data_IF_392612827906
#
_entry.id   IF_392612827906
#
_cell.length_a   1.000
_cell.length_b   1.000
_cell.length_c   1.000
_cell.angle_alpha   90.00
_cell.angle_beta   90.00
_cell.angle_gamma   90.00
#
_symmetry.space_group_name_H-M   'P 1'
#
loop_
_entity.id
_entity.type
_entity.pdbx_description
1 polymer ?
#
# COMPACT_ATOMS: atom_id res chain seq x y z
N UNK A 1 6.90 -14.74 11.17
CA UNK A 1 6.63 -15.61 11.41
C UNK A 1 5.30 -15.96 10.31
N UNK A 2 4.80 -14.56 10.63
CA UNK A 2 3.65 -14.48 9.49
C UNK A 2 3.47 -13.51 8.70
N UNK A 3 4.88 -13.14 8.02
CA UNK A 3 5.73 -12.22 7.11
C UNK A 3 5.11 -12.51 5.39
N UNK A 4 5.46 -14.11 5.35
CA UNK A 4 4.81 -14.41 3.93
C UNK A 4 3.24 -13.94 3.69
N UNK A 5 2.37 -14.46 4.64
CA UNK A 5 1.33 -14.99 4.80
C UNK A 5 0.37 -13.58 4.51
N UNK A 6 1.13 -12.87 5.33
CA UNK A 6 0.89 -11.17 5.38
C UNK A 6 0.82 -10.35 4.16
N UNK A 7 2.08 -10.91 3.38
CA UNK A 7 2.64 -10.32 1.83
C UNK A 7 1.56 -10.88 1.19
N UNK A 8 1.41 -11.65 1.01
CA UNK A 8 0.54 -12.69 0.42
C UNK A 8 -1.23 -12.41 0.09
N UNK A 9 -1.55 -11.91 0.95
CA UNK A 9 -2.62 -11.23 1.52
C UNK A 9 -2.96 -9.90 1.08
N UNK A 10 -1.89 -9.00 0.67
CA UNK A 10 -1.69 -7.81 0.05
C UNK A 10 -1.62 -7.91 -1.46
N UNK A 11 -0.91 -8.80 -1.78
CA UNK A 11 -0.68 -9.32 -3.24
C UNK A 11 -2.41 -9.29 -3.73
N UNK A 12 -2.70 -10.43 -3.08
CA UNK A 12 -4.33 -10.52 -3.58
C UNK A 12 -4.78 -9.28 -3.41
N UNK A 13 -4.86 -8.78 -2.37
CA UNK A 13 -6.22 -7.63 -2.31
C UNK A 13 -5.99 -6.69 -3.65
N UNK A 14 -4.52 -6.53 -4.20
CA UNK A 14 -4.03 -5.60 -5.42
C UNK A 14 -4.52 -6.06 -6.51
N UNK A 15 -4.03 -7.52 -6.57
CA UNK A 15 -4.31 -7.96 -7.78
C UNK A 15 -6.08 -7.91 -7.74
N UNK A 16 -6.44 -7.92 -7.04
CA UNK A 16 -8.39 -8.47 -6.91
C UNK A 16 -8.79 -6.98 -7.30
N UNK A 17 -8.22 -5.61 -6.86
CA UNK A 17 -8.04 -4.78 -7.25
C UNK A 17 -8.23 -4.03 -8.59
N UNK A 18 -7.11 -4.31 -8.58
CA UNK A 18 -6.82 -4.41 -10.64
C UNK A 18 -7.67 -5.25 -11.13
N UNK A 19 -8.32 -6.11 -10.52
CA UNK A 19 -8.94 -6.89 -11.78
C UNK A 19 -8.86 -7.90 -12.35
N UNK A 20 -6.96 -8.31 -11.82
CA UNK A 20 -6.03 -9.33 -12.57
C UNK A 20 -7.12 -10.60 -12.16
N UNK A 21 -7.64 -11.22 -12.62
CA UNK A 21 -6.90 -13.18 -12.13
C UNK A 21 -5.42 -13.59 -11.68
N UNK A 22 -5.20 -14.86 -11.24
CA UNK A 22 -4.09 -15.17 -11.54
C UNK A 22 -3.17 -15.30 -12.27
N UNK A 23 -4.14 -15.82 -13.16
CA UNK A 23 -3.32 -16.18 -14.94
C UNK A 23 -3.23 -14.87 -15.04
N UNK A 24 -3.99 -14.08 -15.07
CA UNK A 24 -3.81 -12.60 -15.99
C UNK A 24 -2.51 -12.44 -15.31
N UNK A 25 -2.10 -11.91 -14.08
CA UNK A 25 -1.31 -11.31 -13.40
C UNK A 25 0.04 -12.35 -13.79
N UNK A 26 0.07 -13.54 -13.62
CA UNK A 26 1.31 -14.55 -13.98
C UNK A 26 1.61 -14.32 -15.39
N UNK A 27 0.45 -14.23 -16.51
CA UNK A 27 0.92 -13.81 -17.45
C UNK A 27 1.43 -11.93 -18.01
N UNK A 28 1.08 -11.66 -17.07
CA UNK A 28 1.92 -9.89 -17.34
C UNK A 28 3.29 -10.09 -16.93
N UNK A 29 3.23 -11.09 -15.60
CA UNK A 29 4.58 -10.99 -15.42
C UNK A 29 5.54 -11.95 -15.68
N UNK A 30 5.25 -12.83 -16.75
CA UNK A 30 5.68 -14.29 -17.34
C UNK A 30 6.25 -15.11 -16.15
N UNK A 31 5.14 -15.62 -15.26
CA UNK A 31 5.42 -16.04 -14.15
C UNK A 31 4.30 -17.27 -14.58
N UNK A 32 4.12 -18.59 -13.35
CA UNK A 32 2.93 -19.52 -13.56
C UNK A 32 1.78 -18.69 -12.58
N UNK A 33 0.42 -19.39 -13.24
CA UNK A 33 -0.31 -19.23 -12.33
C UNK A 33 -0.37 -19.72 -10.63
N UNK A 34 0.38 -20.53 -10.79
CA UNK A 34 0.63 -21.71 -9.44
C UNK A 34 1.56 -20.97 -8.40
N UNK A 35 2.26 -20.31 -9.50
CA UNK A 35 3.53 -19.51 -8.44
C UNK A 35 2.82 -17.98 -7.52
N UNK A 36 2.03 -17.61 -8.72
CA UNK A 36 1.45 -16.25 -8.27
C UNK A 36 0.02 -16.71 -6.73
N UNK A 37 -0.34 -18.15 -7.24
CA UNK A 37 -1.19 -18.56 -5.78
C UNK A 37 -0.14 -19.20 -4.62
N UNK A 38 0.76 -19.52 -4.91
CA UNK A 38 1.70 -19.75 -3.55
C UNK A 38 2.50 -18.49 -2.89
N UNK A 39 2.80 -17.36 -3.88
CA UNK A 39 2.89 -16.43 -3.06
C UNK A 39 1.69 -15.33 -2.01
N UNK A 40 0.25 -15.66 -3.07
CA UNK A 40 -0.61 -15.12 -1.96
C UNK A 40 -1.01 -16.57 -0.92
N UNK A 41 -0.80 -17.34 -0.74
CA UNK A 41 -0.97 -17.84 0.57
C UNK A 41 0.07 -18.09 0.89
N UNK A 42 1.16 -17.50 0.96
CA UNK A 42 2.73 -17.10 1.62
C UNK A 42 3.10 -18.65 1.59
N UNK A 43 3.17 -19.53 0.74
CA UNK A 43 4.09 -20.65 0.63
C UNK A 43 5.13 -19.94 0.33
N UNK A 44 5.38 -19.06 -1.07
CA UNK A 44 6.49 -18.76 -1.63
C UNK A 44 7.12 -17.33 -1.05
N UNK A 45 8.48 -17.05 -1.45
CA UNK A 45 8.31 -15.86 -0.91
C UNK A 45 9.32 -15.11 -2.55
N UNK A 46 8.84 -14.24 -3.20
CA UNK A 46 9.65 -14.01 -4.35
C UNK A 46 10.50 -13.43 -4.03
N UNK A 47 11.73 -13.17 -5.25
CA UNK A 47 13.18 -12.50 -5.37
C UNK A 47 12.69 -11.11 -5.02
N UNK A 48 13.51 -10.36 -4.83
CA UNK A 48 13.47 -8.85 -5.05
C UNK A 48 13.02 -8.23 -6.32
N UNK A 49 13.43 -8.94 -7.27
CA UNK A 49 12.94 -8.66 -8.58
C UNK A 49 11.65 -9.10 -9.09
N UNK A 50 10.54 -10.44 -8.44
CA UNK A 50 9.56 -10.49 -8.77
C UNK A 50 8.92 -9.26 -7.69
N UNK A 51 9.22 -9.28 -6.68
CA UNK A 51 8.21 -8.31 -5.96
C UNK A 51 7.97 -6.53 -6.31
N UNK A 52 9.52 -6.65 -6.78
CA UNK A 52 9.56 -5.34 -7.97
C UNK A 52 8.58 -5.23 -8.72
N UNK A 53 8.45 -6.10 -9.82
CA UNK A 53 7.73 -6.53 -11.19
C UNK A 53 5.73 -6.51 -10.50
N UNK A 54 5.55 -7.10 -9.65
CA UNK A 54 4.40 -7.13 -9.12
C UNK A 54 4.00 -5.95 -8.40
N UNK A 55 4.95 -5.12 -7.85
CA UNK A 55 4.25 -4.13 -7.31
C UNK A 55 4.47 -2.75 -8.81
N UNK A 56 4.76 -2.73 -9.71
CA UNK A 56 5.18 -2.28 -10.57
C UNK A 56 3.51 -2.73 -11.67
N UNK A 57 3.26 -3.97 -11.69
CA UNK A 57 2.09 -4.53 -12.27
C UNK A 57 1.12 -4.25 -11.51
N UNK A 58 0.78 -4.04 -10.31
CA UNK A 58 -0.50 -3.73 -9.44
C UNK A 58 -0.25 -2.27 -9.47
N UNK A 59 0.72 -1.63 -9.39
CA UNK A 59 0.59 -0.19 -9.04
C UNK A 59 0.54 0.32 -7.63
N UNK A 60 1.47 -0.73 -6.82
CA UNK A 60 1.46 -0.26 -5.24
C UNK A 60 2.61 -0.06 -4.75
N UNK A 61 3.07 0.14 -3.89
CA UNK A 61 4.54 0.45 -3.41
C UNK A 61 4.50 -0.79 -2.44
N UNK A 62 6.19 -0.79 -2.27
CA UNK A 62 6.68 -1.98 -1.47
C UNK A 62 6.17 -1.42 -0.31
N UNK A 63 6.41 -0.65 0.38
CA UNK A 63 5.75 -0.01 1.66
C UNK A 63 4.65 -0.60 2.34
N UNK A 64 4.02 -0.60 1.16
CA UNK A 64 2.22 -0.99 1.10
C UNK A 64 2.48 -2.25 1.61
N UNK A 65 2.86 -3.49 0.82
CA UNK A 65 3.20 -4.98 0.99
C UNK A 65 4.29 -4.99 2.87
N UNK A 66 4.73 -4.25 3.27
CA UNK A 66 5.86 -4.72 4.31
C UNK A 66 5.33 -3.49 5.33
N UNK A 67 4.28 -2.98 5.16
CA UNK A 67 3.88 -2.55 6.09
C UNK A 67 3.40 -3.12 7.49
N UNK A 68 2.97 -3.48 7.58
CA UNK A 68 3.03 -4.59 8.94
C UNK A 68 4.04 -5.13 9.67
N UNK A 69 4.81 -5.54 8.88
CA UNK A 69 6.38 -5.98 9.68
C UNK A 69 6.88 -4.40 10.12
N UNK A 70 6.98 -3.00 8.79
CA UNK A 70 7.64 -2.08 9.43
C UNK A 70 6.85 -1.54 10.50
N UNK A 71 5.22 -1.18 10.85
CA UNK A 71 4.58 -0.51 11.69
C UNK A 71 4.83 -1.11 13.25
N UNK A 72 5.26 -2.12 13.05
CA UNK A 72 5.54 -2.94 14.72
C UNK A 72 6.94 -2.21 15.55
N UNK A 73 7.60 -1.93 14.65
CA UNK A 73 8.73 -0.98 15.09
C UNK A 73 9.44 0.62 15.05
N UNK A 74 8.32 1.06 14.56
CA UNK A 74 7.92 2.51 14.12
C UNK A 74 6.68 3.17 15.09
N UNK A 75 6.98 3.81 16.44
CA UNK A 75 5.86 4.26 17.47
C UNK A 75 5.26 5.36 16.60
N UNK A 76 6.45 6.27 15.88
CA UNK A 76 5.42 7.03 14.49
C UNK A 76 4.77 6.75 13.83
N UNK A 77 4.89 5.61 13.16
CA UNK A 77 3.81 5.11 12.16
C UNK A 77 2.14 5.06 12.72
N UNK A 78 2.74 3.87 14.32
CA UNK A 78 1.63 3.36 14.65
C UNK A 78 0.19 4.44 15.32
N UNK A 79 1.09 6.01 15.25
CA UNK A 79 0.14 7.10 15.92
C UNK A 79 -0.15 7.54 14.48
N UNK A 80 0.44 7.96 13.50
CA UNK A 80 0.21 8.44 12.12
C UNK A 80 -1.11 7.89 11.52
N UNK A 81 -0.85 5.99 11.68
CA UNK A 81 -1.93 6.02 10.41
C UNK A 81 -2.82 4.44 10.58
N UNK A 82 -3.65 4.45 11.05
CA UNK A 82 -4.95 4.02 11.46
C UNK A 82 -4.55 2.98 11.01
N UNK A 83 -4.36 1.13 11.11
CA UNK A 83 -3.96 0.11 10.64
C UNK A 83 -5.04 -0.26 9.13
N UNK A 84 -6.34 0.24 9.38
CA UNK A 84 -7.15 -0.28 8.32
C UNK A 84 -7.23 0.75 7.60
N UNK A 85 -6.99 1.92 7.40
CA UNK A 85 -6.92 2.75 7.18
C UNK A 85 -6.23 2.28 4.86
N UNK A 86 -5.34 1.56 4.79
CA UNK A 86 -4.62 1.53 3.82
C UNK A 86 -5.53 0.40 2.69
N UNK A 87 -6.11 -0.79 3.99
CA UNK A 87 -6.82 -1.80 3.39
C UNK A 87 -8.36 -0.94 2.77
N UNK A 88 -8.81 0.19 3.76
CA UNK A 88 -10.05 0.25 3.10
C UNK A 88 -9.72 1.29 2.46
N UNK A 89 -8.52 2.17 2.00
CA UNK A 89 -8.38 3.02 0.80
C UNK A 89 -8.34 2.07 -0.36
N UNK A 90 -7.61 1.17 -0.10
CA UNK A 90 -7.24 0.05 -1.36
C UNK A 90 -8.90 -0.86 -2.36
N UNK A 91 -9.58 -0.74 -1.27
CA UNK A 91 -11.16 -1.05 -1.54
C UNK A 91 -12.01 -0.05 -1.74
N UNK A 92 -11.49 1.33 -2.24
CA UNK A 92 -12.05 2.69 -3.31
C UNK A 92 -12.10 2.04 -4.37
N UNK A 93 -13.29 2.99 -5.31
CA UNK A 93 -12.37 2.65 -6.76
C UNK A 93 -12.08 4.06 -6.99
N UNK A 94 -11.91 4.31 -7.97
CA UNK A 94 -10.87 5.56 -8.68
C UNK A 94 -11.42 6.95 -8.59
N UNK A 95 -12.63 7.12 -8.75
CA UNK A 95 -13.56 8.37 -8.42
C UNK A 95 -13.09 8.21 -6.61
N UNK A 96 -13.45 7.93 -6.19
CA UNK A 96 -13.53 7.59 -4.38
C UNK A 96 -11.53 7.98 -3.80
N UNK A 97 -10.90 7.50 -4.63
CA UNK A 97 -9.90 7.60 -4.48
C UNK A 97 -9.12 9.11 -4.03
N UNK A 98 -9.82 9.76 -5.84
CA UNK A 98 -9.41 10.91 -6.02
C UNK A 98 -9.77 12.12 -5.30
N UNK A 99 -11.35 11.74 -4.30
CA UNK A 99 -12.15 12.49 -3.66
C UNK A 99 -10.78 12.28 -2.78
N UNK A 100 -10.31 11.82 -1.64
CA UNK A 100 -9.38 11.44 -0.74
C UNK A 100 -7.99 11.77 -0.63
N UNK A 101 -7.89 11.78 -1.85
CA UNK A 101 -6.28 11.98 -2.38
C UNK A 101 -6.62 13.58 -2.46
N UNK A 102 -7.92 14.42 -2.80
CA UNK A 102 -7.63 15.85 -3.19
C UNK A 102 -8.02 16.12 -1.74
N UNK A 103 -8.95 15.75 -0.74
CA UNK A 103 -9.19 16.32 0.09
C UNK A 103 -7.35 15.84 1.33
N UNK A 104 -7.09 15.09 0.99
CA UNK A 104 -5.34 14.91 2.36
C UNK A 104 -4.58 16.11 1.44
N UNK A 105 -4.66 16.44 0.06
CA UNK A 105 -3.97 17.29 -0.48
C UNK A 105 -3.59 19.15 -0.14
N UNK A 106 -5.47 19.45 0.33
CA UNK A 106 -5.58 20.20 0.82
C UNK A 106 -5.63 20.83 2.09
N UNK A 107 -5.48 19.34 2.42
CA UNK A 107 -5.53 19.65 4.35
C UNK A 107 -3.84 19.18 4.62
N UNK A 108 -3.17 19.16 3.72
CA UNK A 108 -1.29 19.60 3.87
C UNK A 108 -1.20 20.82 3.64
N UNK A 109 -1.93 21.25 2.71
CA UNK A 109 -1.38 22.92 2.54
C UNK A 109 -2.35 23.42 3.06
N UNK A 110 -3.26 23.63 3.81
CA UNK A 110 -3.84 24.01 4.95
C UNK A 110 -2.98 24.24 6.14
N UNK A 111 -2.30 22.70 6.20
CA UNK A 111 -1.51 22.85 7.56
C UNK A 111 -0.62 23.21 7.54
N UNK A 112 0.04 23.48 6.29
CA UNK A 112 1.41 24.29 6.36
C UNK A 112 0.87 25.84 6.60
N UNK A 113 0.64 26.32 5.88
CA UNK A 113 -0.20 27.86 5.57
C UNK A 113 -0.67 28.12 7.78
N UNK A 114 -1.30 27.40 8.13
CA UNK A 114 -1.15 27.19 9.74
C UNK A 114 -0.02 27.21 10.15
N UNK A 115 0.87 26.45 10.17
CA UNK A 115 2.30 26.44 10.87
C UNK A 115 3.18 27.59 10.67
N UNK A 116 3.24 28.19 9.59
CA UNK A 116 3.78 29.36 9.03
C UNK A 116 3.22 30.49 9.75
N UNK A 117 1.77 30.84 9.62
CA UNK A 117 0.65 31.72 10.51
C UNK A 117 1.64 31.55 12.19
N UNK A 118 1.31 30.45 12.69
CA UNK A 118 1.32 30.08 14.06
C UNK A 118 3.26 30.60 14.41
N UNK A 119 3.85 30.31 13.54
CA UNK A 119 5.63 30.60 13.37
C UNK A 119 5.94 32.50 13.67
N UNK A 120 4.87 32.62 12.58
CA UNK A 120 5.08 34.48 12.84
C UNK A 120 4.19 34.96 13.93
N UNK A 121 3.38 34.11 14.66
CA UNK A 121 3.01 34.59 16.02
C UNK A 121 4.01 34.98 17.52
N UNK A 122 4.81 33.27 17.06
CA UNK A 122 5.47 33.09 18.06
C UNK A 122 6.47 34.01 18.06
N UNK A 123 7.44 34.49 16.93
CA UNK A 123 8.28 34.96 16.99
C UNK A 123 7.89 36.83 17.74
N UNK A 124 6.77 37.02 17.72
CA UNK A 124 6.48 38.07 18.46
C UNK A 124 6.32 38.40 19.98
#
# INVERSE_FOLDING_TARGET
KNLRKNIGKKIKLARTKAEYTQEQLAEKLSLSARYISQLERGIAFGSATTITNICKALNITSDFLFYDLIKSNSPIMNDLIDENFLEDYLKLDNYNKVIVNSITKELVKLQKENFEINKQYKKA
#
